data_IF_326099111771
#
_entry.id   IF_326099111771
#
_cell.length_a   1.000
_cell.length_b   1.000
_cell.length_c   1.000
_cell.angle_alpha   90.00
_cell.angle_beta   90.00
_cell.angle_gamma   90.00
#
_symmetry.space_group_name_H-M   'P 1'
#
loop_
_entity.id
_entity.type
_entity.pdbx_description
1 polymer ?
#
# COMPACT_ATOMS: atom_id res chain seq x y z
N UNK A 1 35.12 -25.16 -62.38
CA UNK A 1 34.78 -27.04 -61.89
C UNK A 1 34.24 -27.06 -60.27
N UNK A 2 33.28 -27.25 -60.23
CA UNK A 2 32.67 -27.52 -59.03
C UNK A 2 33.59 -28.52 -58.01
N UNK A 3 33.29 -28.39 -56.45
CA UNK A 3 33.52 -29.24 -55.69
C UNK A 3 32.98 -29.59 -54.07
N UNK A 4 32.24 -30.29 -54.24
CA UNK A 4 30.43 -30.07 -53.09
C UNK A 4 31.45 -30.72 -52.00
N UNK A 5 31.20 -30.49 -50.93
CA UNK A 5 31.36 -30.93 -49.64
C UNK A 5 30.77 -30.29 -48.46
N UNK A 6 29.47 -30.42 -47.89
CA UNK A 6 28.92 -31.49 -47.20
C UNK A 6 28.93 -31.14 -45.72
N UNK A 7 27.54 -31.36 -45.45
CA UNK A 7 26.68 -31.22 -44.21
C UNK A 7 27.41 -32.55 -43.42
N UNK A 8 28.16 -32.03 -41.60
CA UNK A 8 27.30 -32.19 -40.82
C UNK A 8 26.84 -31.69 -39.35
N UNK A 9 25.11 -31.80 -39.07
CA UNK A 9 24.76 -31.28 -37.98
C UNK A 9 24.81 -31.66 -37.25
N UNK A 10 25.06 -31.18 -35.62
CA UNK A 10 25.11 -31.92 -34.35
C UNK A 10 23.68 -31.69 -33.78
N UNK A 11 23.06 -32.37 -33.79
CA UNK A 11 22.01 -32.10 -32.91
C UNK A 11 22.65 -32.32 -31.32
N UNK A 12 22.15 -31.06 -30.76
CA UNK A 12 22.46 -30.84 -29.22
C UNK A 12 20.65 -31.30 -28.61
N UNK A 13 21.38 -32.58 -27.98
CA UNK A 13 19.61 -32.89 -26.82
C UNK A 13 20.00 -31.76 -25.56
N UNK A 14 19.27 -31.39 -25.12
CA UNK A 14 18.82 -30.51 -24.22
C UNK A 14 17.88 -31.26 -22.95
N UNK A 15 18.20 -31.87 -22.08
CA UNK A 15 17.67 -32.83 -21.60
C UNK A 15 16.52 -31.43 -20.54
N UNK A 16 15.23 -31.44 -20.62
CA UNK A 16 14.12 -30.56 -20.11
C UNK A 16 14.19 -31.23 -18.51
N UNK A 17 14.70 -31.27 -17.58
CA UNK A 17 14.48 -31.61 -15.84
C UNK A 17 13.46 -30.78 -15.49
N UNK A 18 11.98 -31.27 -15.61
CA UNK A 18 10.97 -30.94 -15.18
C UNK A 18 11.17 -31.22 -13.71
N UNK A 19 10.80 -30.55 -12.50
CA UNK A 19 11.71 -31.14 -11.18
C UNK A 19 10.69 -29.72 -10.02
N UNK A 20 9.37 -29.79 -10.38
CA UNK A 20 8.56 -29.55 -9.42
C UNK A 20 8.38 -30.32 -7.73
N UNK A 21 9.07 -29.47 -6.70
CA UNK A 21 9.23 -29.83 -5.78
C UNK A 21 8.03 -28.72 -4.99
N UNK A 22 6.41 -29.28 -5.13
CA UNK A 22 5.72 -28.46 -4.16
C UNK A 22 5.91 -29.68 -2.77
N UNK A 23 6.55 -28.90 -1.93
CA UNK A 23 6.32 -29.76 -0.51
C UNK A 23 5.78 -28.81 0.36
N UNK A 24 4.26 -28.78 0.58
CA UNK A 24 3.87 -28.49 2.19
C UNK A 24 3.55 -28.90 3.18
N UNK A 25 3.98 -28.97 4.23
CA UNK A 25 3.48 -29.41 5.62
C UNK A 25 4.34 -28.63 6.73
N UNK A 26 3.72 -28.36 7.73
CA UNK A 26 4.15 -27.78 9.14
C UNK A 26 3.42 -26.45 9.47
N UNK A 27 3.17 -26.31 10.34
CA UNK A 27 2.20 -27.11 11.71
C UNK A 27 3.21 -26.05 12.61
N UNK A 28 1.92 -25.15 13.34
CA UNK A 28 2.83 -24.54 14.33
C UNK A 28 1.75 -23.61 14.94
N UNK A 29 1.14 -24.17 15.58
CA UNK A 29 -0.05 -23.25 16.80
C UNK A 29 1.00 -22.61 18.28
N UNK A 30 1.02 -21.29 17.59
CA UNK A 30 1.00 -20.26 18.81
C UNK A 30 0.15 -19.51 18.98
N UNK A 31 -0.68 -19.69 19.89
CA UNK A 31 -1.88 -18.49 20.40
C UNK A 31 -0.70 -17.30 21.36
N UNK A 32 -0.56 -16.20 20.27
CA UNK A 32 -0.18 -14.93 20.72
C UNK A 32 0.03 -14.03 19.57
N UNK A 33 -0.70 -14.35 18.74
CA UNK A 33 -1.03 -14.06 16.89
C UNK A 33 -2.54 -12.68 16.44
N UNK A 34 -3.10 -12.30 17.94
CA UNK A 34 -4.71 -11.55 17.81
C UNK A 34 -3.99 -10.12 17.48
N UNK A 35 -2.57 -9.40 17.88
CA UNK A 35 -2.53 -8.29 17.42
C UNK A 35 -1.92 -7.75 16.34
N UNK A 36 -1.59 -9.10 15.41
CA UNK A 36 -1.02 -8.55 13.93
C UNK A 36 -1.84 -8.32 12.68
N UNK A 37 -2.94 -9.10 13.27
CA UNK A 37 -3.96 -9.04 12.07
C UNK A 37 -4.90 -7.68 11.60
N UNK A 38 -4.79 -6.28 11.82
CA UNK A 38 -5.26 -5.55 11.65
C UNK A 38 -4.34 -4.26 10.61
N UNK A 39 -3.51 -5.09 10.44
CA UNK A 39 -2.56 -3.98 8.99
C UNK A 39 -2.79 -5.04 7.87
N UNK A 40 -3.83 -6.15 7.81
CA UNK A 40 -4.01 -7.14 6.52
C UNK A 40 -4.88 -6.14 5.58
N UNK A 41 -5.51 -5.10 5.45
CA UNK A 41 -6.26 -4.61 5.05
C UNK A 41 -5.71 -3.90 4.02
N UNK A 42 -4.30 -2.75 3.84
CA UNK A 42 -3.81 -2.27 2.93
C UNK A 42 -2.18 -2.65 2.43
N UNK A 43 -2.15 -3.90 3.02
CA UNK A 43 -1.41 -4.64 2.97
C UNK A 43 -1.13 -5.52 1.18
N UNK A 44 -2.01 -6.34 1.30
CA UNK A 44 -2.21 -6.94 -0.12
C UNK A 44 -1.79 -6.85 -1.05
N UNK A 45 -1.35 -5.60 -1.45
CA UNK A 45 -1.06 -4.94 -3.00
C UNK A 45 0.71 -5.00 -2.96
N UNK A 46 1.25 -4.56 -2.09
CA UNK A 46 2.35 -3.95 -1.62
C UNK A 46 4.18 -4.99 -1.34
N UNK A 47 3.59 -6.00 -0.79
CA UNK A 47 4.37 -6.91 -0.88
C UNK A 47 4.78 -7.85 -1.59
N UNK A 48 5.30 -7.53 -3.05
CA UNK A 48 5.84 -8.03 -3.81
C UNK A 48 6.97 -8.89 -3.59
N UNK A 49 7.31 -9.69 -3.17
CA UNK A 49 8.30 -11.03 -2.80
C UNK A 49 9.15 -10.82 -3.86
N UNK A 50 10.20 -10.32 -3.42
CA UNK A 50 11.35 -9.97 -4.47
C UNK A 50 11.55 -10.70 -5.90
N UNK A 51 11.42 -12.22 -5.36
CA UNK A 51 10.88 -13.61 -6.61
C UNK A 51 10.46 -12.81 -7.80
N UNK A 52 9.06 -12.03 -7.73
CA UNK A 52 8.67 -11.99 -8.93
C UNK A 52 8.41 -10.28 -9.19
N UNK A 53 9.03 -9.62 -8.19
CA UNK A 53 9.09 -8.30 -8.58
C UNK A 53 10.68 -7.93 -9.60
N UNK A 54 11.22 -8.68 -10.32
CA UNK A 54 12.79 -8.27 -11.03
C UNK A 54 13.21 -7.85 -9.73
N UNK A 55 13.61 -8.22 -8.41
CA UNK A 55 14.44 -7.17 -7.87
C UNK A 55 15.74 -6.64 -7.79
N UNK A 56 16.02 -6.10 -7.65
CA UNK A 56 17.89 -5.51 -8.29
C UNK A 56 18.21 -4.82 -6.78
N UNK A 57 19.73 -4.77 -6.36
CA UNK A 57 20.49 -4.16 -5.20
C UNK A 57 20.68 -2.83 -6.21
N UNK A 58 20.18 -1.51 -5.20
CA UNK A 58 20.45 0.07 -5.45
C UNK A 58 21.55 -0.17 -6.16
N UNK A 59 22.48 -0.38 -5.73
CA UNK A 59 24.45 0.05 -6.28
C UNK A 59 24.20 -0.67 -7.40
N UNK A 60 23.57 -1.55 -8.41
CA UNK A 60 23.67 -1.70 -9.63
C UNK A 60 22.91 -0.72 -10.49
N UNK A 61 22.08 0.27 -9.84
CA UNK A 61 21.17 1.66 -10.99
C UNK A 61 22.24 2.74 -10.29
N UNK A 62 22.28 3.35 -11.68
CA UNK A 62 22.92 4.84 -11.91
C UNK A 62 22.28 5.75 -11.39
N UNK A 63 22.75 6.42 -10.54
CA UNK A 63 21.70 7.36 -9.50
C UNK A 63 20.90 8.14 -10.31
N UNK A 64 20.78 8.58 -11.63
CA UNK A 64 19.93 8.94 -11.81
C UNK A 64 18.93 8.44 -12.92
N UNK A 65 19.14 7.22 -12.57
CA UNK A 65 18.22 5.84 -12.72
C UNK A 65 17.19 5.58 -11.54
N UNK A 66 17.73 5.97 -10.15
CA UNK A 66 17.02 5.77 -9.60
C UNK A 66 15.86 6.87 -9.10
N UNK A 67 14.50 6.43 -9.01
CA UNK A 67 13.36 6.86 -8.62
C UNK A 67 12.70 6.53 -6.82
N UNK A 68 13.00 7.53 -6.01
CA UNK A 68 12.23 7.44 -4.97
C UNK A 68 10.43 7.43 -4.74
N UNK A 69 9.98 7.18 -4.64
CA UNK A 69 8.58 6.86 -4.05
C UNK A 69 8.79 7.01 -2.49
N UNK A 70 7.65 7.56 -2.03
CA UNK A 70 7.14 7.75 -0.45
C UNK A 70 5.53 8.36 -0.46
N UNK A 71 4.86 7.69 0.64
CA UNK A 71 3.83 8.52 1.77
C UNK A 71 4.19 8.77 3.35
N UNK A 72 3.65 9.58 2.95
CA UNK A 72 3.73 9.81 4.56
C UNK A 72 2.58 10.02 5.10
N UNK A 73 1.91 9.52 6.10
CA UNK A 73 0.63 9.40 6.33
C UNK A 73 0.55 9.81 7.82
N UNK A 74 -0.14 10.77 8.11
CA UNK A 74 -0.39 10.84 9.87
C UNK A 74 -1.95 10.42 10.17
N UNK A 75 -2.09 9.52 11.32
CA UNK A 75 -3.54 9.06 11.59
C UNK A 75 -3.70 9.66 12.94
N UNK A 76 -3.79 10.62 13.69
CA UNK A 76 -4.29 11.11 14.73
C UNK A 76 -2.59 11.76 15.32
N UNK A 77 -1.80 11.51 16.44
CA UNK A 77 -0.88 11.75 16.58
C UNK A 77 0.65 10.81 16.14
N UNK A 78 -0.05 9.78 15.31
CA UNK A 78 1.20 8.90 14.46
C UNK A 78 1.26 9.22 13.24
N UNK A 79 2.71 9.32 12.70
CA UNK A 79 3.34 9.46 10.93
C UNK A 79 3.93 8.40 10.73
N UNK A 80 3.62 7.65 9.96
CA UNK A 80 4.18 6.31 9.36
C UNK A 80 4.37 7.16 7.91
N UNK A 81 5.72 7.00 7.50
CA UNK A 81 6.62 7.50 6.29
C UNK A 81 6.87 5.59 5.49
N UNK A 82 6.57 5.57 4.56
CA UNK A 82 6.74 4.38 3.95
C UNK A 82 7.06 4.55 2.33
N UNK A 83 8.04 4.37 1.80
CA UNK A 83 9.56 4.29 0.88
C UNK A 83 9.40 3.71 -0.13
N UNK A 84 9.50 3.62 -1.52
CA UNK A 84 9.88 2.38 -2.15
C UNK A 84 11.04 2.74 -3.08
N UNK A 85 12.01 2.08 -3.62
CA UNK A 85 12.83 2.55 -4.64
C UNK A 85 12.58 2.09 -5.97
N UNK A 86 12.54 2.63 -7.61
CA UNK A 86 12.29 1.84 -8.57
C UNK A 86 13.13 2.31 -9.29
N UNK A 87 13.54 1.60 -10.63
CA UNK A 87 14.65 2.00 -11.31
C UNK A 87 13.94 2.33 -12.86
N UNK A 88 14.39 3.84 -13.20
CA UNK A 88 13.50 4.89 -13.91
C UNK A 88 13.53 3.70 -15.73
N UNK A 89 12.32 4.03 -16.31
CA UNK A 89 12.20 3.54 -17.59
C UNK A 89 11.95 1.95 -17.26
N UNK A 90 11.94 1.22 -15.99
CA UNK A 90 11.64 -0.23 -15.78
C UNK A 90 10.80 -0.27 -14.85
N UNK A 91 10.13 -1.29 -15.01
CA UNK A 91 9.52 -2.41 -14.24
C UNK A 91 10.35 -2.48 -12.32
N UNK A 92 11.57 -2.29 -12.49
CA UNK A 92 12.48 -3.11 -11.70
C UNK A 92 12.06 -1.87 -9.95
N UNK A 93 12.25 -2.89 -9.29
CA UNK A 93 12.20 -2.61 -7.87
C UNK A 93 13.75 -2.35 -7.13
N UNK A 94 13.95 -2.01 -6.82
CA UNK A 94 15.57 -1.39 -5.73
C UNK A 94 15.57 -1.86 -4.82
N UNK A 95 16.37 -2.66 -4.26
CA UNK A 95 17.27 -2.85 -2.59
C UNK A 95 17.92 -2.18 -2.42
N UNK A 96 18.03 -1.91 -0.94
CA UNK A 96 19.17 -0.72 -0.57
C UNK A 96 20.44 -1.73 -0.67
N UNK A 97 21.50 -1.23 -1.20
CA UNK A 97 22.66 -2.05 -0.99
C UNK A 97 24.24 -1.31 -1.29
N UNK A 98 25.00 -1.64 -1.12
CA UNK A 98 26.35 -0.51 -1.56
C UNK A 98 26.07 0.25 -0.61
N UNK A 99 26.04 0.48 0.72
CA UNK A 99 26.28 1.74 1.71
C UNK A 99 25.20 2.76 1.69
N UNK A 100 23.84 2.56 0.14
CA UNK A 100 22.87 3.21 0.52
C UNK A 100 22.03 3.07 1.41
N UNK A 101 21.07 4.26 1.87
CA UNK A 101 20.18 4.41 2.83
C UNK A 101 19.25 5.19 2.75
N UNK A 102 18.15 5.08 3.51
CA UNK A 102 16.88 5.80 3.37
C UNK A 102 16.87 6.06 5.09
N UNK A 103 16.26 7.75 5.19
CA UNK A 103 16.02 7.89 6.56
C UNK A 103 14.97 9.25 5.70
N UNK A 104 14.21 9.35 7.40
CA UNK A 104 13.42 10.42 7.26
C UNK A 104 13.67 11.07 8.38
N UNK A 105 13.63 12.26 8.27
CA UNK A 105 13.14 13.17 9.55
C UNK A 105 12.19 13.84 10.30
N UNK A 106 11.64 14.42 11.34
CA UNK A 106 10.96 14.99 11.45
C UNK A 106 10.75 15.96 12.82
N UNK A 107 10.63 17.08 13.06
CA UNK A 107 11.38 18.04 14.05
C UNK A 107 12.30 17.64 14.74
N UNK A 108 13.41 17.71 13.69
CA UNK A 108 14.99 17.43 13.80
C UNK A 108 15.13 15.87 14.60
N UNK A 109 14.42 14.83 14.85
CA UNK A 109 14.53 13.41 15.07
C UNK A 109 14.57 12.84 13.76
N UNK A 110 15.79 12.40 13.78
CA UNK A 110 15.63 11.66 11.87
C UNK A 110 15.97 9.83 12.25
N UNK A 111 15.15 9.20 11.52
CA UNK A 111 15.05 7.88 12.08
C UNK A 111 15.05 7.42 10.27
N UNK A 112 15.82 6.13 10.12
CA UNK A 112 16.30 5.42 8.97
C UNK A 112 15.01 4.57 8.78
N UNK A 113 14.97 4.50 7.74
CA UNK A 113 13.62 3.53 7.25
C UNK A 113 13.98 2.59 6.74
N UNK A 114 13.44 1.33 7.77
CA UNK A 114 13.90 -0.01 7.29
C UNK A 114 12.59 -1.12 6.78
N UNK A 115 13.31 -2.41 6.38
CA UNK A 115 12.39 -2.89 5.59
C UNK A 115 11.17 -3.59 6.25
N UNK A 116 10.11 -3.35 5.61
CA UNK A 116 9.00 -4.03 6.33
C UNK A 116 8.83 -5.47 6.64
N UNK A 117 9.50 -6.44 5.74
CA UNK A 117 10.11 -7.72 6.38
C UNK A 117 11.32 -8.20 5.16
N UNK A 118 11.96 -9.13 5.43
CA UNK A 118 13.47 -9.64 5.26
C UNK A 118 13.62 -9.40 4.00
N UNK A 119 12.45 -9.81 3.02
CA UNK A 119 12.46 -9.38 1.26
C UNK A 119 11.73 -8.44 1.15
N UNK A 120 11.25 -7.56 1.45
CA UNK A 120 10.49 -6.40 1.00
C UNK A 120 11.43 -5.60 0.17
N UNK A 121 10.31 -4.77 -0.47
CA UNK A 121 11.19 -3.53 -1.07
C UNK A 121 10.91 -2.34 -0.59
N UNK A 122 9.70 -2.22 0.43
CA UNK A 122 8.98 -1.34 1.58
C UNK A 122 9.62 -1.23 2.67
N UNK A 123 10.09 0.34 2.85
CA UNK A 123 11.34 0.74 3.85
C UNK A 123 10.18 1.19 4.48
N UNK A 124 10.34 1.49 6.30
CA UNK A 124 8.86 2.08 6.96
C UNK A 124 10.09 2.80 8.41
N UNK A 125 9.23 3.83 8.37
CA UNK A 125 9.75 4.84 9.59
C UNK A 125 8.14 4.99 10.56
N UNK A 126 8.24 5.27 11.78
CA UNK A 126 6.98 5.51 12.27
C UNK A 126 7.70 6.66 13.42
N UNK A 127 6.91 7.46 13.66
CA UNK A 127 6.99 8.46 14.10
C UNK A 127 5.99 8.93 15.38
N UNK A 128 5.88 8.45 16.72
CA UNK A 128 5.02 8.84 17.56
C UNK A 128 5.25 10.71 17.91
N UNK A 129 4.02 10.78 18.04
CA UNK A 129 3.32 12.27 18.90
C UNK A 129 4.31 13.65 17.51
N UNK A 130 3.85 13.20 16.80
CA UNK A 130 3.53 14.55 15.19
C UNK A 130 2.75 15.26 15.34
N UNK A 131 3.34 16.60 15.30
CA UNK A 131 2.48 17.69 15.30
C UNK A 131 1.76 17.83 14.32
N UNK A 132 0.35 18.48 14.13
CA UNK A 132 -0.47 19.02 13.27
C UNK A 132 0.40 20.00 12.06
N UNK A 133 0.27 19.73 10.64
CA UNK A 133 0.73 20.06 9.24
C UNK A 133 2.50 19.74 9.82
N UNK A 134 2.96 18.99 10.65
CA UNK A 134 4.41 18.28 10.07
C UNK A 134 4.61 18.55 8.56
N UNK A 135 5.99 18.94 8.44
CA UNK A 135 6.99 18.91 7.71
C UNK A 135 8.03 17.54 7.80
N UNK A 136 7.81 16.74 6.58
CA UNK A 136 8.19 15.37 6.94
C UNK A 136 9.70 15.27 5.73
N UNK A 137 10.88 15.17 6.00
CA UNK A 137 11.89 15.04 4.94
C UNK A 137 12.14 13.74 4.92
N UNK A 138 12.24 13.30 3.72
CA UNK A 138 12.93 12.02 3.41
C UNK A 138 13.90 11.89 2.87
N UNK A 139 15.32 11.31 2.95
CA UNK A 139 16.71 11.27 2.22
C UNK A 139 17.06 9.86 1.72
N UNK A 140 17.43 9.70 0.49
CA UNK A 140 17.92 9.01 0.27
C UNK A 140 19.91 9.18 -0.04
N UNK A 141 20.29 8.23 0.46
CA UNK A 141 21.88 9.08 0.62
C UNK A 141 22.51 7.74 -0.22
N UNK A 142 23.78 8.58 -0.86
CA UNK A 142 24.45 7.21 -1.84
C UNK A 142 25.90 7.77 -2.13
N UNK A 143 26.69 7.43 -1.51
CA UNK A 143 28.06 7.27 -1.84
C UNK A 143 28.88 9.12 -1.27
N UNK A 144 27.81 9.18 0.15
CA UNK A 144 28.14 10.49 0.71
C UNK A 144 27.17 11.87 0.23
N UNK A 145 26.64 11.79 -0.69
CA UNK A 145 25.33 12.66 -1.40
C UNK A 145 24.22 12.18 -0.37
N UNK A 146 23.44 12.96 -0.41
CA UNK A 146 21.68 13.25 0.08
C UNK A 146 21.08 13.75 -0.85
N UNK A 147 20.01 12.99 -1.28
CA UNK A 147 18.78 13.38 -2.56
C UNK A 147 18.09 13.91 -1.21
N UNK A 148 17.47 14.89 -0.57
CA UNK A 148 16.31 14.90 0.35
C UNK A 148 15.14 15.74 -0.87
N UNK A 149 13.92 15.06 -0.22
CA UNK A 149 12.53 15.02 -0.67
C UNK A 149 11.72 15.37 0.29
N UNK A 150 10.94 17.19 0.57
CA UNK A 150 10.22 17.09 1.72
C UNK A 150 8.61 17.32 1.19
N UNK A 151 7.94 17.13 2.01
CA UNK A 151 6.42 16.81 2.27
C UNK A 151 6.10 17.57 3.29
N UNK A 152 4.36 18.39 3.21
CA UNK A 152 3.55 19.01 4.21
C UNK A 152 2.66 18.11 4.41
N UNK A 153 2.31 17.96 5.78
CA UNK A 153 1.78 16.69 6.07
C UNK A 153 0.29 18.00 6.14
N UNK A 154 -0.85 17.65 5.39
CA UNK A 154 -2.17 18.41 5.55
C UNK A 154 -2.54 18.80 6.30
N UNK A 155 -3.75 19.72 6.36
CA UNK A 155 -4.15 19.65 7.56
C UNK A 155 -5.33 18.97 8.42
N UNK A 156 -5.61 18.69 9.41
CA UNK A 156 -5.86 17.46 10.14
C UNK A 156 -7.32 17.49 9.70
N UNK A 157 -8.26 16.49 9.72
CA UNK A 157 -9.65 16.57 9.42
C UNK A 157 -10.37 15.40 10.26
N UNK A 158 -11.66 15.27 10.81
CA UNK A 158 -12.45 14.36 11.44
C UNK A 158 -13.19 13.99 11.47
N UNK A 159 -13.84 12.55 11.86
CA UNK A 159 -15.10 12.05 11.33
C UNK A 159 -15.69 12.63 12.73
N UNK A 160 -16.63 12.90 12.15
CA UNK A 160 -18.24 13.39 13.09
C UNK A 160 -18.41 12.15 13.75
N UNK A 161 -18.83 11.39 12.83
CA UNK A 161 -20.37 10.30 12.38
C UNK A 161 -19.25 9.22 11.35
N UNK A 162 -19.50 7.66 11.80
CA UNK A 162 -19.37 7.39 13.16
C UNK A 162 -18.24 7.02 13.91
N UNK A 163 -18.58 7.45 15.22
CA UNK A 163 -17.54 7.87 16.23
C UNK A 163 -16.79 6.80 16.35
N UNK A 164 -17.43 5.15 15.82
CA UNK A 164 -16.51 4.18 16.17
C UNK A 164 -16.59 2.91 15.13
N UNK A 165 -16.30 1.82 15.19
CA UNK A 165 -17.00 0.99 14.51
C UNK A 165 -18.39 0.49 13.81
N UNK A 166 -18.52 -0.38 13.05
CA UNK A 166 -19.57 0.23 12.08
C UNK A 166 -20.13 -1.48 11.96
N UNK A 167 -20.85 -2.17 12.30
CA UNK A 167 -22.07 -3.03 11.70
C UNK A 167 -22.97 -3.03 10.85
N UNK A 168 -23.09 -3.27 9.71
CA UNK A 168 -24.23 -3.16 8.64
C UNK A 168 -24.18 -4.77 8.30
N UNK A 169 -25.75 -4.97 7.62
CA UNK A 169 -25.92 -6.16 6.92
C UNK A 169 -26.94 -5.80 5.92
N UNK A 170 -27.38 -7.20 5.01
CA UNK A 170 -28.28 -6.64 4.66
C UNK A 170 -29.98 -5.50 4.08
N UNK A 171 -30.13 -5.99 5.75
CA UNK A 171 -31.47 -4.76 6.02
C UNK A 171 -30.82 -3.60 6.77
N UNK A 172 -29.85 -3.20 6.97
CA UNK A 172 -29.40 -2.37 7.70
C UNK A 172 -30.04 -0.62 7.28
N UNK A 173 -30.43 0.19 7.47
CA UNK A 173 -30.38 1.96 7.23
C UNK A 173 -28.76 2.02 6.66
N UNK A 174 -28.79 2.99 5.87
CA UNK A 174 -27.84 3.30 5.36
C UNK A 174 -26.79 4.07 5.95
N UNK A 175 -25.60 3.57 6.18
CA UNK A 175 -24.33 4.05 6.84
C UNK A 175 -24.31 5.42 5.88
N UNK A 176 -24.42 7.14 7.02
CA UNK A 176 -24.28 8.07 6.52
C UNK A 176 -22.44 8.40 7.66
N UNK A 177 -21.39 9.02 6.60
CA UNK A 177 -20.59 9.30 7.22
C UNK A 177 -20.18 10.80 7.09
N UNK A 178 -20.09 11.36 8.20
CA UNK A 178 -19.96 12.91 8.44
C UNK A 178 -18.30 13.32 8.99
N UNK A 179 -18.18 14.17 7.93
CA UNK A 179 -16.38 14.28 8.01
C UNK A 179 -16.66 15.94 8.20
N UNK A 180 -15.65 16.70 9.29
CA UNK A 180 -15.44 18.29 9.26
C UNK A 180 -14.24 17.98 8.69
N UNK A 181 -13.77 18.55 7.42
CA UNK A 181 -12.73 19.09 6.19
C UNK A 181 -13.11 20.21 6.39
N UNK A 182 -11.48 20.81 6.47
CA UNK A 182 -11.11 22.18 5.81
C UNK A 182 -11.45 22.17 4.40
N UNK A 183 -11.72 23.81 4.77
CA UNK A 183 -12.98 24.40 3.71
C UNK A 183 -12.56 24.05 1.80
N UNK A 184 -11.21 24.11 1.64
CA UNK A 184 -10.71 23.31 0.78
C UNK A 184 -10.20 21.80 0.38
N UNK A 185 -10.30 20.65 1.34
CA UNK A 185 -10.10 19.61 1.28
C UNK A 185 -11.26 18.91 0.80
N UNK A 186 -10.88 17.80 -0.03
CA UNK A 186 -11.85 16.82 -0.73
C UNK A 186 -11.11 15.65 -0.25
N UNK A 187 -11.28 15.01 0.69
CA UNK A 187 -10.72 13.70 0.99
C UNK A 187 -10.82 12.37 0.30
N UNK A 188 -10.32 11.75 -0.38
CA UNK A 188 -10.21 10.42 -1.03
C UNK A 188 -11.10 9.48 -0.17
N UNK A 189 -11.73 8.45 -0.70
CA UNK A 189 -11.86 6.73 0.72
C UNK A 189 -10.69 5.87 -0.19
N UNK A 190 -10.09 5.39 0.32
CA UNK A 190 -9.20 4.56 0.34
C UNK A 190 -9.74 3.58 0.94
N UNK A 191 -10.01 2.48 0.59
CA UNK A 191 -10.76 0.82 1.47
C UNK A 191 -9.70 -0.12 1.41
N UNK A 192 -10.14 -1.22 2.16
CA UNK A 192 -9.40 -2.38 1.84
C UNK A 192 -10.38 -3.14 2.88
N UNK A 193 -10.41 -5.13 2.36
CA UNK A 193 -11.35 -5.61 2.95
C UNK A 193 -10.98 -6.79 2.96
N UNK A 194 -11.20 -7.68 4.13
CA UNK A 194 -11.22 -9.18 4.35
C UNK A 194 -12.74 -9.60 4.65
N UNK A 195 -12.70 -10.50 3.39
CA UNK A 195 -13.56 -11.74 3.71
C UNK A 195 -13.84 -12.76 3.81
N UNK A 196 -14.87 -13.63 5.12
CA UNK A 196 -14.88 -14.98 4.97
C UNK A 196 -16.15 -15.41 4.20
N UNK A 197 -15.76 -16.85 3.26
CA UNK A 197 -16.76 -17.37 2.74
C UNK A 197 -17.51 -18.57 3.53
N UNK A 198 -18.53 -18.67 2.82
CA UNK A 198 -19.47 -19.81 3.57
C UNK A 198 -18.40 -21.16 3.65
N UNK A 199 -17.65 -21.50 2.62
CA UNK A 199 -16.57 -22.75 2.91
C UNK A 199 -15.72 -22.55 3.58
N UNK A 200 -15.23 -21.37 4.19
CA UNK A 200 -14.61 -21.07 5.46
C UNK A 200 -13.14 -20.78 4.75
N UNK A 201 -13.23 -20.32 2.96
CA UNK A 201 -11.82 -19.35 2.65
C UNK A 201 -12.10 -18.24 2.96
N UNK A 202 -11.21 -17.25 2.74
CA UNK A 202 -10.60 -15.83 2.94
C UNK A 202 -10.55 -14.80 1.26
N UNK A 203 -10.97 -14.15 1.46
CA UNK A 203 -10.68 -13.47 0.17
C UNK A 203 -10.32 -11.97 0.42
N UNK A 204 -9.18 -11.43 0.23
CA UNK A 204 -8.99 -10.20 0.67
C UNK A 204 -9.23 -8.77 -0.78
N UNK A 205 -9.85 -7.83 -0.65
CA UNK A 205 -9.71 -6.71 -1.99
C UNK A 205 -9.56 -6.19 -1.67
N UNK A 206 -9.11 -4.61 -2.65
CA UNK A 206 -8.53 -3.24 -2.48
C UNK A 206 -9.65 -2.43 -3.22
N UNK A 207 -10.49 -2.74 -3.48
CA UNK A 207 -11.49 -2.18 -4.14
C UNK A 207 -12.64 -1.14 -3.28
N UNK A 208 -13.08 0.31 -3.23
CA UNK A 208 -13.48 0.70 -2.55
C UNK A 208 -15.00 0.69 -2.82
N UNK A 209 -15.98 0.61 -1.80
CA UNK A 209 -17.41 0.64 -1.58
C UNK A 209 -18.11 1.87 -2.14
N UNK A 210 -18.98 1.61 -2.79
CA UNK A 210 -19.48 2.78 -3.18
C UNK A 210 -20.14 3.92 -2.54
N UNK A 211 -19.42 5.03 -2.31
CA UNK A 211 -20.25 5.87 -1.52
C UNK A 211 -20.10 6.59 -2.36
N UNK A 212 -21.30 7.48 -1.68
CA UNK A 212 -22.29 9.02 -2.27
C UNK A 212 -21.73 10.16 -1.83
N UNK A 213 -21.10 10.82 -2.12
CA UNK A 213 -21.01 12.18 -1.86
C UNK A 213 -22.67 13.07 -1.39
N UNK A 214 -23.22 13.45 -0.56
CA UNK A 214 -24.44 13.86 -0.37
C UNK A 214 -24.83 14.88 -0.17
N UNK A 215 -23.39 15.81 0.32
CA UNK A 215 -23.92 16.87 1.23
C UNK A 215 -22.21 17.56 1.42
N UNK A 216 -21.94 18.68 0.87
CA UNK A 216 -20.81 19.48 1.35
C UNK A 216 -21.40 20.78 0.93
N UNK A 217 -21.29 21.54 2.96
CA UNK A 217 -21.62 22.56 2.69
C UNK A 217 -20.53 23.35 3.67
N UNK A 218 -20.04 24.09 3.53
CA UNK A 218 -18.96 24.44 4.43
C UNK A 218 -17.56 23.49 4.72
N UNK A 219 -17.60 23.24 6.01
CA UNK A 219 -16.31 22.20 6.64
C UNK A 219 -16.81 21.14 6.57
N UNK A 220 -18.42 20.48 6.36
CA UNK A 220 -18.99 19.50 6.13
C UNK A 220 -19.15 18.93 5.10
N UNK A 221 -18.77 17.50 5.30
CA UNK A 221 -19.07 16.74 4.60
C UNK A 221 -19.87 15.32 4.63
N UNK A 222 -21.15 14.85 3.95
CA UNK A 222 -21.63 14.04 4.47
C UNK A 222 -21.94 13.03 2.89
N UNK A 223 -21.06 11.63 3.07
CA UNK A 223 -21.07 10.25 2.51
C UNK A 223 -22.17 9.80 3.44
N UNK A 224 -22.66 8.67 2.13
CA UNK A 224 -23.89 7.64 2.50
C UNK A 224 -23.27 6.80 1.70
N UNK A 225 -23.53 5.06 2.25
CA UNK A 225 -23.07 4.02 1.64
C UNK A 225 -24.72 3.38 2.30
N UNK A 226 -25.51 2.96 1.05
CA UNK A 226 -26.52 2.05 0.92
C UNK A 226 -25.94 0.60 1.13
N UNK A 227 -26.80 0.13 1.78
CA UNK A 227 -26.82 -1.39 2.70
C UNK A 227 -26.90 -2.19 0.99
N UNK A 228 -27.77 -2.19 0.22
CA UNK A 228 -28.26 -2.53 -0.94
C UNK A 228 -27.38 -2.51 -1.92
N UNK A 229 -26.55 -1.54 -2.09
CA UNK A 229 -25.02 -1.04 -2.65
C UNK A 229 -24.11 -2.05 -2.06
N UNK A 230 -23.83 -2.01 -1.39
CA UNK A 230 -22.87 -2.90 -0.51
C UNK A 230 -22.91 -4.30 -0.56
N UNK A 231 -24.19 -4.74 -0.81
CA UNK A 231 -24.65 -6.24 -1.21
C UNK A 231 -24.02 -6.55 -2.73
N UNK A 232 -24.45 -5.37 -3.72
CA UNK A 232 -24.63 -5.52 -4.69
C UNK A 232 -22.69 -5.60 -5.50
N UNK A 233 -22.29 -4.62 -4.91
CA UNK A 233 -20.85 -4.31 -4.71
C UNK A 233 -19.99 -5.92 -4.41
N UNK A 234 -20.20 -6.46 -3.37
CA UNK A 234 -19.62 -7.94 -3.20
C UNK A 234 -20.12 -8.41 -3.58
N UNK A 235 -21.09 -8.80 -4.67
CA UNK A 235 -21.68 -10.09 -5.61
C UNK A 235 -20.92 -9.44 -6.68
N UNK A 236 -20.42 -8.65 -7.03
CA UNK A 236 -19.78 -8.24 -8.15
C UNK A 236 -18.27 -8.44 -8.17
N UNK A 237 -17.98 -8.54 -6.84
CA UNK A 237 -16.47 -8.70 -6.48
C UNK A 237 -15.80 -9.95 -7.16
N UNK A 238 -14.52 -9.56 -7.70
CA UNK A 238 -13.80 -11.43 -8.85
C UNK A 238 -13.65 -12.15 -7.59
N UNK A 239 -14.70 -13.08 -7.79
CA UNK A 239 -13.82 -14.58 -7.10
C UNK A 239 -13.85 -15.55 -7.77
N UNK A 240 -12.59 -16.18 -7.49
CA UNK A 240 -11.87 -17.45 -7.63
C UNK A 240 -12.48 -18.75 -7.43
N UNK A 241 -13.57 -18.03 -6.64
CA UNK A 241 -14.56 -19.50 -5.91
C UNK A 241 -16.34 -18.99 -5.97
N UNK A 242 -17.21 -19.92 -6.71
CA UNK A 242 -18.65 -19.70 -6.32
C UNK A 242 -19.21 -19.32 -5.19
N UNK A 243 -18.45 -19.76 -3.85
CA UNK A 243 -18.93 -19.62 -2.50
C UNK A 243 -19.29 -18.33 -1.98
N UNK A 244 -20.59 -17.87 -1.78
CA UNK A 244 -20.83 -16.73 -1.27
C UNK A 244 -20.00 -15.82 0.06
N UNK A 245 -19.57 -14.57 -0.11
CA UNK A 245 -19.32 -13.61 1.00
C UNK A 245 -20.14 -14.44 2.33
N UNK A 246 -19.81 -14.54 3.45
CA UNK A 246 -20.50 -15.03 4.84
C UNK A 246 -20.44 -13.33 5.45
N UNK A 247 -19.50 -12.99 5.91
CA UNK A 247 -18.89 -11.97 6.50
C UNK A 247 -17.27 -10.86 5.89
N UNK A 248 -17.67 -9.58 5.84
CA UNK A 248 -16.28 -9.07 5.05
C UNK A 248 -16.08 -7.61 6.34
N UNK A 249 -15.13 -7.85 6.65
CA UNK A 249 -14.64 -6.84 7.73
C UNK A 249 -13.43 -5.43 6.54
N UNK A 250 -14.32 -3.98 6.43
CA UNK A 250 -13.55 -3.77 6.00
C UNK A 250 -12.97 -2.70 6.67
N UNK A 251 -11.46 -2.29 6.51
CA UNK A 251 -11.06 -0.81 6.60
C UNK A 251 -11.15 0.34 5.53
N UNK A 252 -12.10 1.42 6.10
CA UNK A 252 -12.46 2.32 5.22
C UNK A 252 -11.43 3.63 5.85
N UNK A 253 -10.71 4.38 4.52
CA UNK A 253 -9.59 5.40 5.39
C UNK A 253 -10.11 6.72 4.45
N UNK A 254 -10.50 7.34 4.76
CA UNK A 254 -10.46 8.77 4.24
C UNK A 254 -9.51 9.44 4.98
N UNK A 255 -8.63 10.08 3.33
CA UNK A 255 -7.12 10.42 3.08
C UNK A 255 -7.41 11.93 2.42
N UNK A 256 -7.19 13.34 2.66
CA UNK A 256 -6.19 14.59 2.12
C UNK A 256 -5.28 14.06 1.90
N UNK A 257 -4.46 14.51 0.90
CA UNK A 257 -2.84 13.91 0.07
C UNK A 257 -2.63 15.48 -0.34
N UNK A 258 -1.42 15.44 -0.43
CA UNK A 258 -0.35 16.85 -0.84
C UNK A 258 0.32 16.39 -1.60
N UNK A 259 1.17 16.73 -2.74
CA UNK A 259 2.74 16.29 -3.86
C UNK A 259 3.39 16.77 -2.77
N UNK A 260 4.35 16.36 -2.66
CA UNK A 260 5.77 16.22 -1.97
C UNK A 260 6.66 17.28 -3.56
N UNK A 261 8.26 17.95 -2.35
CA UNK A 261 8.56 18.62 -3.11
C UNK A 261 9.45 17.36 -4.16
N UNK A 262 10.01 17.89 -5.18
CA UNK A 262 11.29 16.51 -5.80
C UNK A 262 12.40 17.38 -5.61
N UNK A 263 12.87 16.06 -5.26
CA UNK A 263 14.54 16.55 -4.92
C UNK A 263 15.59 16.36 -6.28
N UNK A 264 15.92 17.31 -6.49
CA UNK A 264 17.51 17.25 -7.33
C UNK A 264 18.59 16.72 -7.30
N UNK A 265 18.37 15.62 -8.36
CA UNK A 265 19.74 14.79 -8.54
C UNK A 265 19.29 13.47 -8.63
N UNK A 266 18.43 13.12 -8.64
CA UNK A 266 17.33 11.86 -8.87
C UNK A 266 16.23 11.81 -10.09
N UNK A 267 16.00 10.92 -10.44
CA UNK A 267 14.41 10.59 -11.07
C UNK A 267 13.33 11.63 -11.08
N UNK A 268 12.85 12.42 -11.60
CA UNK A 268 11.39 12.75 -11.03
C UNK A 268 10.66 11.78 -11.06
N UNK A 269 10.30 10.96 -11.82
CA UNK A 269 9.27 10.25 -12.04
C UNK A 269 8.35 9.36 -10.85
N UNK A 270 8.69 9.13 -9.30
CA UNK A 270 8.53 8.92 -8.29
C UNK A 270 7.14 9.29 -7.88
N UNK A 271 5.77 8.52 -6.89
CA UNK A 271 5.05 9.06 -6.26
C UNK A 271 5.55 9.85 -5.16
N UNK A 272 5.37 10.73 -4.67
CA UNK A 272 5.60 11.64 -3.57
C UNK A 272 4.40 12.44 -2.62
N UNK A 273 3.93 12.09 -1.42
CA UNK A 273 3.05 12.58 -0.70
C UNK A 273 3.18 12.61 0.67
N UNK A 274 2.29 13.10 1.24
CA UNK A 274 2.10 13.77 2.71
C UNK A 274 0.78 13.75 2.47
N UNK A 275 0.31 12.71 3.46
CA UNK A 275 -1.55 12.32 3.98
C UNK A 275 -1.99 12.66 5.46
N UNK A 276 -2.85 12.84 5.24
CA UNK A 276 -3.48 12.93 6.59
C UNK A 276 -4.86 12.06 6.46
N UNK A 277 -5.05 10.86 7.59
CA UNK A 277 -6.01 10.06 6.86
C UNK A 277 -6.88 9.89 8.40
N UNK A 278 -8.09 9.87 8.03
CA UNK A 278 -9.29 8.81 9.35
C UNK A 278 -9.60 7.66 9.13
N UNK A 279 -9.28 6.93 9.56
CA UNK A 279 -9.96 5.60 9.28
C UNK A 279 -11.58 5.36 10.00
N UNK A 280 -12.24 4.26 9.42
CA UNK A 280 -13.11 3.83 9.85
C UNK A 280 -13.28 2.09 9.35
N UNK A 281 -13.61 1.42 10.71
CA UNK A 281 -13.71 -0.12 10.57
C UNK A 281 -15.26 -0.22 10.79
N UNK A 282 -15.64 -1.32 9.25
CA UNK A 282 -16.72 -1.29 8.95
C UNK A 282 -17.04 -2.72 8.87
N UNK A 283 -17.65 -3.88 9.71
CA UNK A 283 -17.83 -5.40 9.12
C UNK A 283 -19.56 -5.21 9.03
N UNK A 284 -19.38 -5.78 7.57
CA UNK A 284 -21.00 -6.11 6.90
C UNK A 284 -20.96 -8.07 7.36
N UNK A 285 -21.96 -8.26 7.10
CA UNK A 285 -22.83 -9.55 6.97
C UNK A 285 -24.28 -9.63 6.02
N UNK A 286 -23.51 -9.72 4.53
CA UNK A 286 -24.71 -10.24 3.72
C UNK A 286 -26.13 -10.76 3.93
#
# INVERSE_FOLDING_TARGET
MPTTHARRGRHFLVPVALGALLAACGGGSSSDAEDLGRSIGAGFANGVVCAIANCKPSSEAATQDVRLSYTATQTGSVLTVRAQLHQDGKWAVLQLAGGDALSTELQGRTLELRPSSPSASDYVAVFDGAAEQAQVMVSFRRAGSAYNSAVQIPPRFSMISPSGPVRMNGNSPDLEVLLQVPSRGRPLLKSSASCSRQDGSLAAFAQEPPFELIEAQGEIQRYRLRSADLTRFLTQLPSSSNSPHKSCDFRLTWALSQPASVPMGISSGGTRSGEYATPLDLRYEP
#
